data_IF_827872384058
#
_entry.id   IF_827872384058
#
_cell.length_a   1.000
_cell.length_b   1.000
_cell.length_c   1.000
_cell.angle_alpha   90.00
_cell.angle_beta   90.00
_cell.angle_gamma   90.00
#
_symmetry.space_group_name_H-M   'P 1'
#
loop_
_entity.id
_entity.type
_entity.pdbx_description
1 polymer ?
#
# COMPACT_ATOMS: atom_id res chain seq x y z
N UNK A 1 18.93 10.85 -11.80
CA UNK A 1 17.44 9.99 -12.80
C UNK A 1 16.78 11.31 -12.27
N UNK A 2 16.54 12.57 -11.32
CA UNK A 2 16.34 13.64 -10.90
C UNK A 2 17.35 14.74 -11.99
N UNK A 3 18.19 14.48 -11.48
CA UNK A 3 19.28 15.53 -12.08
C UNK A 3 18.96 15.76 -13.56
N UNK A 4 18.61 14.55 -14.54
CA UNK A 4 18.26 14.61 -16.04
C UNK A 4 16.79 15.34 -15.99
N UNK A 5 16.49 15.58 -15.18
CA UNK A 5 14.91 15.97 -15.54
C UNK A 5 14.99 17.51 -15.28
N UNK A 6 16.03 18.57 -14.00
CA UNK A 6 16.33 19.90 -13.76
C UNK A 6 16.55 20.54 -14.74
N UNK A 7 17.42 20.34 -16.02
CA UNK A 7 18.18 21.50 -17.21
C UNK A 7 16.73 21.73 -18.12
N UNK A 8 15.56 20.48 -17.95
CA UNK A 8 14.62 20.60 -19.29
C UNK A 8 13.77 21.60 -18.44
N UNK A 9 13.79 21.45 -17.58
CA UNK A 9 12.66 22.17 -16.54
C UNK A 9 12.55 23.33 -16.58
N UNK A 10 13.98 23.68 -15.73
CA UNK A 10 14.50 25.04 -15.68
C UNK A 10 14.14 25.57 -16.92
N UNK A 11 14.55 25.12 -18.08
CA UNK A 11 14.26 26.21 -19.66
C UNK A 11 12.58 26.29 -19.76
N UNK A 12 12.05 25.62 -19.56
CA UNK A 12 10.48 25.73 -19.60
C UNK A 12 10.12 26.93 -18.49
N UNK A 13 10.41 27.08 -17.49
CA UNK A 13 10.18 27.31 -16.22
C UNK A 13 10.72 28.80 -16.56
N UNK A 14 11.63 29.03 -17.18
CA UNK A 14 12.31 30.51 -17.99
C UNK A 14 10.97 30.72 -18.45
N UNK A 15 10.21 30.00 -19.70
CA UNK A 15 9.78 30.49 -20.57
C UNK A 15 8.31 30.66 -19.81
N UNK A 16 8.19 30.66 -18.67
CA UNK A 16 6.89 31.25 -17.92
C UNK A 16 6.07 30.03 -18.02
N UNK A 17 6.83 28.48 -17.93
CA UNK A 17 5.56 28.02 -17.58
C UNK A 17 5.23 27.37 -16.18
N UNK A 18 3.87 27.48 -15.66
CA UNK A 18 3.83 27.46 -14.34
C UNK A 18 3.38 25.85 -13.91
N UNK A 19 3.64 24.90 -14.37
CA UNK A 19 3.45 23.68 -14.24
C UNK A 19 4.69 23.30 -14.31
N UNK A 20 5.81 23.72 -14.91
CA UNK A 20 7.22 22.85 -15.10
C UNK A 20 7.60 23.89 -13.69
N UNK A 21 7.61 25.07 -13.60
CA UNK A 21 7.74 25.93 -12.22
C UNK A 21 7.82 24.85 -11.16
N UNK A 22 6.29 24.75 -10.88
CA UNK A 22 6.17 23.85 -9.77
C UNK A 22 7.20 22.55 -9.70
N UNK A 23 6.96 21.96 -10.91
CA UNK A 23 7.52 20.40 -10.96
C UNK A 23 9.20 20.92 -11.12
N UNK A 24 9.49 22.00 -11.30
CA UNK A 24 11.33 22.36 -10.81
C UNK A 24 11.37 21.96 -9.24
N UNK A 25 10.31 22.90 -8.94
CA UNK A 25 10.79 23.21 -7.13
C UNK A 25 10.29 21.79 -6.34
N UNK A 26 9.26 21.14 -6.69
CA UNK A 26 9.12 20.06 -6.40
C UNK A 26 10.58 18.83 -6.33
N UNK A 27 11.29 18.69 -7.77
CA UNK A 27 12.31 18.05 -8.02
C UNK A 27 13.55 18.38 -6.91
N UNK A 28 13.49 19.71 -7.28
CA UNK A 28 14.68 20.49 -6.03
C UNK A 28 14.22 19.47 -4.73
N UNK A 29 13.01 20.28 -4.25
CA UNK A 29 12.77 19.56 -2.65
C UNK A 29 12.88 17.48 -2.71
N UNK A 30 12.66 17.11 -3.42
CA UNK A 30 13.11 15.66 -3.24
C UNK A 30 14.13 15.22 -3.48
N UNK A 31 15.06 16.21 -4.45
CA UNK A 31 16.74 15.66 -4.72
C UNK A 31 16.84 16.15 -3.30
N UNK A 32 16.60 17.04 -2.57
CA UNK A 32 17.53 17.40 -1.05
C UNK A 32 17.05 16.01 -0.28
N UNK A 33 16.09 15.86 -0.53
CA UNK A 33 15.62 14.58 1.22
C UNK A 33 16.11 13.40 0.37
N UNK A 34 16.32 12.96 -0.64
CA UNK A 34 17.11 11.97 -0.92
C UNK A 34 19.10 12.04 -1.45
N UNK A 35 19.46 13.42 -1.16
CA UNK A 35 20.88 13.46 -0.84
C UNK A 35 20.90 13.41 0.94
N UNK A 36 20.22 13.67 1.67
CA UNK A 36 20.03 13.47 2.73
C UNK A 36 19.36 12.06 3.05
N UNK A 37 19.62 11.38 2.65
CA UNK A 37 19.74 9.61 2.67
C UNK A 37 18.18 9.34 3.47
N UNK A 38 17.32 10.24 3.05
CA UNK A 38 16.02 9.88 3.35
C UNK A 38 15.12 9.29 2.44
N UNK A 39 14.11 8.67 2.27
CA UNK A 39 13.36 8.47 1.33
C UNK A 39 12.36 9.15 0.67
N UNK A 40 11.94 9.76 -0.39
CA UNK A 40 11.13 10.31 -1.11
C UNK A 40 9.36 10.27 -0.60
N UNK A 41 9.39 9.59 -0.06
CA UNK A 41 7.94 9.36 1.08
C UNK A 41 8.18 9.84 2.10
N UNK A 42 8.89 10.83 2.47
CA UNK A 42 9.14 11.65 4.30
C UNK A 42 9.24 13.22 3.44
N UNK A 43 8.92 13.50 2.49
CA UNK A 43 8.69 14.98 2.00
C UNK A 43 7.01 14.81 2.23
N UNK A 44 7.11 16.36 2.59
CA UNK A 44 5.61 16.97 2.96
C UNK A 44 5.04 17.66 1.37
N UNK A 45 4.15 16.91 1.42
CA UNK A 45 3.44 17.50 -0.41
C UNK A 45 2.06 17.82 0.03
N UNK A 46 1.60 18.85 -1.08
CA UNK A 46 0.50 19.23 -0.91
C UNK A 46 -0.37 18.12 -1.36
N UNK A 47 -2.29 18.57 -1.32
CA UNK A 47 -2.76 17.65 -2.44
C UNK A 47 -2.62 18.19 -4.08
N UNK A 48 -2.41 19.61 -4.20
CA UNK A 48 -1.98 20.00 -5.57
C UNK A 48 -0.73 19.24 -5.72
N UNK A 49 0.39 19.18 -5.31
CA UNK A 49 1.70 18.67 -5.69
C UNK A 49 1.40 17.24 -5.34
N UNK A 50 0.76 16.24 -4.99
CA UNK A 50 0.19 15.20 -5.14
C UNK A 50 0.29 14.35 -6.45
N UNK A 51 -0.42 14.65 -7.54
CA UNK A 51 -0.35 14.26 -9.22
C UNK A 51 1.35 15.06 -9.45
N UNK A 52 1.70 15.87 -9.65
CA UNK A 52 3.36 15.83 -9.89
C UNK A 52 3.87 15.06 -9.20
N UNK A 53 4.06 14.87 -8.18
CA UNK A 53 4.87 14.45 -7.20
C UNK A 53 4.92 12.77 -7.78
N UNK A 54 4.09 12.19 -7.80
CA UNK A 54 3.11 10.62 -8.32
C UNK A 54 3.79 10.55 -9.75
N UNK A 55 4.08 11.53 -10.76
CA UNK A 55 4.42 11.79 -11.99
C UNK A 55 6.38 11.71 -11.97
N UNK A 56 6.44 11.65 -11.00
CA UNK A 56 8.20 11.77 -10.56
C UNK A 56 8.60 9.90 -10.87
N UNK A 57 7.77 9.09 -10.51
CA UNK A 57 7.77 7.75 -10.14
C UNK A 57 8.96 7.32 -9.53
N UNK A 58 9.43 8.04 -8.12
CA UNK A 58 10.36 7.54 -7.61
C UNK A 58 9.91 6.40 -6.58
N UNK A 59 11.09 5.54 -6.49
CA UNK A 59 10.73 3.96 -6.33
C UNK A 59 10.71 4.80 -4.86
N UNK A 60 11.27 5.55 -4.01
CA UNK A 60 11.77 5.47 -2.09
C UNK A 60 10.27 6.56 -1.96
N UNK A 61 9.36 7.13 -3.05
CA UNK A 61 8.35 7.31 -2.62
C UNK A 61 6.95 6.38 -2.59
N UNK A 62 7.62 5.01 -3.06
CA UNK A 62 6.22 4.38 -2.44
C UNK A 62 6.01 3.94 -1.06
N UNK A 63 4.92 3.47 -0.76
CA UNK A 63 4.54 2.98 0.25
C UNK A 63 4.96 2.16 0.82
N UNK A 64 5.61 1.66 1.76
CA UNK A 64 6.45 0.39 2.33
C UNK A 64 6.21 -0.23 3.76
N UNK A 65 5.98 -1.18 3.48
CA UNK A 65 5.44 -2.38 4.84
C UNK A 65 6.62 -3.06 5.01
N UNK A 66 7.06 -3.34 6.61
CA UNK A 66 8.18 -4.21 6.89
C UNK A 66 7.49 -5.72 7.61
N UNK A 67 8.06 -6.79 6.73
CA UNK A 67 8.05 -8.08 7.25
C UNK A 67 8.79 -8.75 8.11
N UNK A 68 8.75 -8.93 9.33
CA UNK A 68 9.90 -9.50 10.15
C UNK A 68 9.74 -11.07 10.47
N UNK A 69 10.30 -11.94 9.73
CA UNK A 69 10.00 -13.10 9.57
C UNK A 69 10.72 -13.89 11.04
N UNK A 70 10.30 -14.50 11.64
CA UNK A 70 10.49 -15.03 13.17
C UNK A 70 10.04 -16.64 13.15
N UNK A 71 11.18 -17.02 14.42
CA UNK A 71 11.05 -18.22 15.18
C UNK A 71 9.62 -18.27 14.99
N UNK A 72 8.84 -19.86 15.42
CA UNK A 72 7.92 -20.14 15.74
C UNK A 72 7.87 -19.68 17.42
N UNK A 73 8.11 -19.96 18.18
CA UNK A 73 8.22 -19.30 19.47
C UNK A 73 8.47 -17.34 19.66
N UNK A 74 8.70 -16.88 18.97
CA UNK A 74 8.52 -15.36 18.63
C UNK A 74 7.60 -14.99 17.76
N UNK A 75 6.32 -15.73 17.21
CA UNK A 75 5.18 -15.70 16.45
C UNK A 75 4.19 -14.76 16.43
N UNK A 76 3.91 -14.98 17.93
CA UNK A 76 2.89 -14.33 18.59
C UNK A 76 3.61 -13.26 19.18
N UNK A 77 4.84 -12.96 19.98
CA UNK A 77 5.02 -11.86 20.68
C UNK A 77 6.35 -10.98 20.08
N UNK A 78 6.59 -11.78 19.32
CA UNK A 78 7.99 -11.05 18.48
C UNK A 78 9.73 -11.33 18.88
N UNK A 79 10.74 -10.74 18.97
CA UNK A 79 11.67 -10.92 19.46
C UNK A 79 12.37 -9.80 19.50
N UNK A 80 13.86 -9.31 20.07
CA UNK A 80 13.99 -8.20 20.56
C UNK A 80 14.59 -7.17 18.93
N UNK A 81 15.18 -8.22 17.51
CA UNK A 81 15.12 -8.15 16.92
C UNK A 81 14.19 -7.36 15.66
N UNK A 82 12.73 -7.62 15.89
CA UNK A 82 11.47 -7.46 15.89
C UNK A 82 11.00 -5.98 16.28
N UNK A 83 11.33 -5.82 17.42
CA UNK A 83 10.93 -4.54 18.46
C UNK A 83 11.75 -3.43 17.59
N UNK A 84 13.08 -3.83 16.83
CA UNK A 84 14.06 -2.63 16.72
C UNK A 84 13.51 -2.26 15.10
N UNK A 85 12.37 -2.93 14.40
CA UNK A 85 11.76 -3.05 12.76
C UNK A 85 11.13 -2.44 13.34
N UNK A 86 9.68 -2.57 14.51
CA UNK A 86 8.70 -2.13 14.52
C UNK A 86 9.17 -0.43 15.28
N UNK A 87 10.32 -0.16 16.15
CA UNK A 87 10.28 1.33 16.28
C UNK A 87 11.03 2.12 14.94
N UNK A 88 11.92 1.30 14.11
CA UNK A 88 12.10 1.91 12.95
C UNK A 88 10.57 2.18 11.87
N UNK A 89 9.83 1.05 11.64
CA UNK A 89 8.34 1.14 10.95
C UNK A 89 7.87 2.42 11.31
N UNK A 90 7.86 2.84 12.82
CA UNK A 90 6.95 3.85 13.32
C UNK A 90 7.64 4.84 13.28
N UNK A 91 8.89 4.90 13.19
CA UNK A 91 9.83 6.15 12.91
C UNK A 91 9.54 6.58 11.54
N UNK A 92 9.05 5.74 10.62
CA UNK A 92 8.75 6.59 9.15
C UNK A 92 7.42 6.52 8.29
N UNK A 93 6.64 6.17 9.95
CA UNK A 93 5.05 5.75 9.29
C UNK A 93 4.40 4.66 8.73
N UNK A 94 5.42 3.62 8.42
CA UNK A 94 5.49 2.40 7.43
C UNK A 94 4.53 1.04 9.03
N UNK A 95 4.11 0.23 7.43
CA UNK A 95 3.54 -0.94 8.55
C UNK A 95 4.48 -1.83 8.73
N UNK A 96 4.61 -2.93 10.04
CA UNK A 96 5.25 -3.44 10.15
C UNK A 96 4.57 -5.07 10.80
N UNK A 97 4.70 -5.64 10.67
CA UNK A 97 4.09 -7.07 10.29
C UNK A 97 5.55 -8.24 10.47
N UNK A 98 4.37 -9.12 11.90
CA UNK A 98 5.56 -10.19 12.37
C UNK A 98 5.12 -11.12 11.87
N UNK A 99 5.91 -12.49 11.18
CA UNK A 99 5.13 -13.50 10.79
C UNK A 99 5.91 -14.95 10.66
N UNK A 100 5.93 -15.97 10.89
CA UNK A 100 6.82 -17.11 10.44
C UNK A 100 6.47 -17.76 9.67
N UNK A 101 7.31 -17.93 8.55
CA UNK A 101 7.54 -19.05 7.36
C UNK A 101 7.35 -20.64 7.94
N UNK A 102 7.39 -20.88 8.98
CA UNK A 102 7.70 -22.50 9.19
C UNK A 102 6.08 -22.61 9.27
N UNK A 103 5.70 -21.89 10.15
CA UNK A 103 3.88 -21.89 10.96
C UNK A 103 3.21 -21.73 9.47
N UNK A 104 3.19 -20.64 8.79
CA UNK A 104 2.44 -21.08 7.52
C UNK A 104 2.87 -22.02 6.76
N UNK A 105 4.00 -22.54 6.36
CA UNK A 105 4.51 -24.02 5.89
C UNK A 105 3.91 -25.08 6.56
N UNK A 106 3.39 -25.43 7.96
CA UNK A 106 2.63 -26.34 8.58
C UNK A 106 0.94 -26.05 8.27
N UNK A 107 0.25 -24.44 8.37
CA UNK A 107 -1.02 -24.30 7.93
C UNK A 107 -1.31 -24.63 6.60
N UNK A 108 -0.24 -24.64 5.73
CA UNK A 108 -0.64 -25.00 4.30
C UNK A 108 -0.70 -26.12 4.20
N UNK A 109 -0.47 -27.26 4.75
CA UNK A 109 -0.48 -29.07 5.00
C UNK A 109 -1.87 -29.32 5.53
N UNK A 110 -2.60 -28.29 5.91
CA UNK A 110 -4.09 -28.51 7.04
C UNK A 110 -4.76 -28.46 5.98
N UNK A 111 -5.60 -29.67 5.99
CA UNK A 111 -6.95 -29.09 4.71
C UNK A 111 -8.38 -28.93 5.67
N UNK A 112 -8.33 -29.14 6.89
CA UNK A 112 -9.66 -28.40 7.65
C UNK A 112 -9.33 -26.78 8.13
N UNK A 113 -10.45 -26.26 8.31
CA UNK A 113 -10.50 -24.65 8.30
C UNK A 113 -10.79 -25.39 10.14
N UNK A 114 -10.99 -25.83 10.39
CA UNK A 114 -10.86 -26.08 12.10
C UNK A 114 -9.64 -26.82 12.90
N UNK A 115 -9.17 -27.66 11.98
CA UNK A 115 -7.69 -27.63 12.31
C UNK A 115 -6.64 -26.48 12.17
N UNK A 116 -6.79 -25.81 11.12
CA UNK A 116 -5.86 -24.73 11.27
C UNK A 116 -6.33 -23.72 12.36
N UNK A 117 -7.56 -23.55 12.75
CA UNK A 117 -8.18 -22.53 13.89
C UNK A 117 -7.15 -22.80 15.22
N UNK A 118 -7.52 -24.28 15.17
CA UNK A 118 -7.20 -24.84 16.63
C UNK A 118 -5.77 -24.84 16.61
N UNK A 119 -4.72 -24.96 15.72
CA UNK A 119 -3.59 -24.60 15.65
C UNK A 119 -2.82 -23.69 15.62
N UNK A 120 -3.22 -22.40 15.16
CA UNK A 120 -2.71 -21.19 15.36
C UNK A 120 -3.48 -20.98 16.73
N UNK A 121 -4.78 -21.38 17.18
CA UNK A 121 -4.85 -21.26 18.42
C UNK A 121 -3.91 -21.68 19.74
N UNK A 122 -3.32 -22.38 19.62
CA UNK A 122 -2.53 -23.33 20.14
C UNK A 122 -0.96 -22.55 20.54
N UNK A 123 -0.95 -21.70 19.53
CA UNK A 123 0.44 -21.37 19.30
C UNK A 123 -0.12 -19.40 19.50
N UNK A 124 -1.23 -19.07 19.95
CA UNK A 124 -1.38 -17.95 20.50
C UNK A 124 -1.84 -16.95 19.40
N UNK A 125 -1.79 -17.59 18.03
CA UNK A 125 -2.31 -16.55 17.11
C UNK A 125 -3.64 -16.59 16.86
N UNK A 126 -4.46 -15.94 16.34
CA UNK A 126 -5.73 -15.43 15.66
C UNK A 126 -5.94 -15.71 14.35
N UNK A 127 -4.55 -15.45 13.93
CA UNK A 127 -4.85 -15.80 11.97
C UNK A 127 -3.41 -15.74 11.99
N UNK A 128 -3.50 -16.34 10.43
CA UNK A 128 -1.77 -16.67 9.63
C UNK A 128 -1.39 -15.25 9.33
N UNK A 129 -0.15 -15.37 9.09
CA UNK A 129 0.84 -14.29 8.62
C UNK A 129 0.71 -14.28 7.34
N UNK A 130 0.00 -15.07 6.54
CA UNK A 130 -0.60 -14.68 5.25
C UNK A 130 -1.94 -13.61 5.08
N UNK A 131 -2.40 -13.99 6.16
CA UNK A 131 -3.73 -12.62 6.31
C UNK A 131 -3.51 -11.99 6.85
N UNK A 132 -2.36 -11.44 7.85
CA UNK A 132 -1.80 -10.60 8.32
C UNK A 132 -1.30 -9.02 7.32
N UNK A 133 -0.83 -10.22 6.30
CA UNK A 133 0.47 -9.25 5.41
C UNK A 133 -0.54 -8.73 4.48
N UNK A 134 -1.41 -9.75 4.48
CA UNK A 134 -2.95 -9.31 2.74
C UNK A 134 -3.75 -7.84 3.58
N UNK A 135 -3.83 -8.23 4.97
CA UNK A 135 -4.58 -6.85 5.54
C UNK A 135 -3.79 -5.79 5.39
N UNK A 136 -2.62 -5.99 6.22
CA UNK A 136 -1.55 -4.70 6.18
C UNK A 136 -1.48 -3.69 4.85
N UNK A 137 -1.26 -4.60 3.82
CA UNK A 137 -0.90 -4.46 2.58
C UNK A 137 -2.28 -3.92 1.59
N UNK A 138 -3.78 -4.35 1.95
CA UNK A 138 -5.21 -3.52 1.47
C UNK A 138 -4.75 -2.50 2.30
N UNK A 139 -4.48 -2.12 3.33
CA UNK A 139 -4.47 -0.77 4.70
C UNK A 139 -3.35 -0.18 3.69
N UNK A 140 -2.33 0.02 3.65
CA UNK A 140 -1.47 0.53 2.94
C UNK A 140 -1.26 1.10 1.75
N UNK A 141 -2.11 0.17 1.23
CA UNK A 141 -2.64 0.60 -0.56
C UNK A 141 -3.80 1.26 -0.59
N UNK A 142 -4.41 1.55 0.83
CA UNK A 142 -5.81 2.20 0.95
C UNK A 142 -6.93 1.27 -0.03
N UNK A 143 -6.99 -0.18 -0.30
CA UNK A 143 -7.75 -1.25 -0.94
C UNK A 143 -8.84 -1.69 -0.52
N UNK A 144 -9.80 -1.56 -0.73
CA UNK A 144 -11.13 -1.83 -0.44
C UNK A 144 -11.81 -2.99 -1.13
N UNK A 145 -12.82 -3.88 -1.04
CA UNK A 145 -13.22 -5.23 -1.62
C UNK A 145 -14.66 -5.19 -1.24
N UNK A 146 -15.75 -5.10 -2.51
CA UNK A 146 -16.71 -5.07 -2.37
C UNK A 146 -16.72 -6.73 -3.63
N UNK A 147 -18.17 -7.17 -3.77
CA UNK A 147 -18.58 -8.05 -4.21
C UNK A 147 -19.69 -7.88 -5.36
N UNK A 148 -19.75 -8.48 -6.15
CA UNK A 148 -20.69 -8.96 -6.99
C UNK A 148 -21.10 -9.97 -7.03
N UNK A 149 -22.78 -10.52 -6.74
CA UNK A 149 -23.46 -11.74 -7.05
C UNK A 149 -24.37 -11.64 -8.04
N UNK A 150 -24.71 -12.60 -9.21
CA UNK A 150 -25.61 -12.93 -9.93
C UNK A 150 -25.82 -14.55 -10.35
N UNK A 151 -26.85 -14.66 -11.75
CA UNK A 151 -26.89 -15.87 -11.70
C UNK A 151 -25.90 -16.98 -12.26
N UNK A 152 -25.07 -16.42 -12.68
CA UNK A 152 -23.69 -16.13 -13.95
C UNK A 152 -22.32 -16.97 -12.32
N UNK A 153 -22.09 -16.17 -11.82
CA UNK A 153 -20.57 -15.58 -10.79
C UNK A 153 -21.35 -14.93 -9.84
N UNK A 154 -20.38 -15.29 -9.26
CA UNK A 154 -19.95 -14.33 -7.70
C UNK A 154 -18.37 -13.86 -7.86
N UNK A 155 -18.04 -12.69 -7.65
CA UNK A 155 -17.00 -12.11 -7.63
C UNK A 155 -16.45 -11.25 -6.97
N UNK A 156 -15.00 -10.77 -6.49
CA UNK A 156 -14.75 -10.10 -5.52
C UNK A 156 -13.67 -9.27 -6.66
N UNK A 157 -14.10 -7.88 -6.35
CA UNK A 157 -13.67 -6.97 -7.07
C UNK A 157 -12.48 -5.65 -6.19
N UNK A 158 -11.63 -5.03 -6.32
CA UNK A 158 -10.56 -4.30 -5.66
C UNK A 158 -10.94 -3.13 -6.01
N UNK A 159 -10.83 -2.01 -4.97
CA UNK A 159 -10.83 -0.74 -5.36
C UNK A 159 -10.09 0.30 -4.54
N UNK A 160 -9.68 1.34 -5.08
CA UNK A 160 -9.45 2.07 -3.67
C UNK A 160 -10.35 2.79 -3.09
N UNK A 161 -10.21 2.87 -1.45
CA UNK A 161 -10.93 3.34 -0.90
C UNK A 161 -11.69 5.03 -0.69
N UNK A 162 -12.61 5.58 -0.61
CA UNK A 162 -13.24 6.66 -0.84
C UNK A 162 -13.90 6.55 -2.65
N UNK A 163 -13.17 5.64 -3.23
CA UNK A 163 -14.39 5.49 -4.90
C UNK A 163 -15.71 5.74 -4.98
N UNK A 164 -15.65 6.61 -5.58
CA UNK A 164 -17.12 6.87 -6.22
C UNK A 164 -18.04 5.10 -6.37
N UNK A 165 -19.29 5.50 -6.35
CA UNK A 165 -20.18 4.49 -6.50
C UNK A 165 -20.63 3.98 -8.33
N UNK A 166 -19.87 5.22 -8.94
CA UNK A 166 -20.12 5.15 -10.28
C UNK A 166 -18.59 4.55 -10.98
N UNK A 167 -18.21 5.09 -10.78
CA UNK A 167 -16.51 4.60 -11.01
C UNK A 167 -15.97 3.12 -10.51
N UNK A 168 -16.94 2.68 -9.34
CA UNK A 168 -16.59 1.41 -8.54
C UNK A 168 -17.70 0.41 -9.47
N UNK A 169 -18.30 1.26 -10.18
CA UNK A 169 -19.23 0.25 -11.82
C UNK A 169 -18.38 0.26 -12.79
N UNK A 170 -17.62 1.48 -12.31
CA UNK A 170 -17.11 1.24 -14.31
C UNK A 170 -15.90 0.01 -13.93
N UNK A 171 -14.81 -0.31 -12.95
CA UNK A 171 -14.60 -1.51 -12.50
C UNK A 171 -14.93 -2.68 -13.18
N UNK A 172 -16.20 -2.86 -12.60
CA UNK A 172 -16.99 -4.02 -13.37
C UNK A 172 -16.88 -3.87 -15.19
N UNK A 173 -17.77 -2.69 -15.33
CA UNK A 173 -17.23 -2.76 -16.93
C UNK A 173 -17.68 -0.88 -17.09
N UNK A 174 -16.97 -0.83 -17.92
CA UNK A 174 -17.32 0.89 -18.58
C UNK A 174 -18.42 0.99 -18.99
N UNK A 175 -19.59 0.10 -19.56
CA UNK A 175 -20.70 0.63 -19.70
C UNK A 175 -21.74 0.20 -18.60
N UNK A 176 -21.35 0.04 -17.01
CA UNK A 176 -22.07 -0.03 -16.01
C UNK A 176 -21.69 1.72 -15.26
N UNK A 177 -20.68 2.18 -15.76
CA UNK A 177 -20.29 3.77 -15.18
C UNK A 177 -20.89 4.60 -16.53
N UNK A 178 -21.28 4.20 -17.80
CA UNK A 178 -22.24 4.80 -18.78
C UNK A 178 -23.39 5.18 -17.74
N UNK A 179 -24.39 3.97 -17.60
CA UNK A 179 -25.69 3.55 -17.52
C UNK A 179 -25.70 3.78 -15.84
N UNK A 180 -24.92 4.25 -15.30
CA UNK A 180 -25.26 4.72 -13.87
C UNK A 180 -25.85 5.38 -13.27
N UNK A 181 -27.17 5.02 -12.95
CA UNK A 181 -28.29 6.05 -12.02
C UNK A 181 -27.92 6.02 -10.37
N UNK A 182 -28.19 4.88 -9.92
CA UNK A 182 -27.83 5.14 -8.22
C UNK A 182 -27.29 3.68 -7.92
N UNK A 183 -26.68 3.91 -6.26
CA UNK A 183 -26.67 2.90 -5.48
C UNK A 183 -27.39 3.19 -4.36
N UNK A 184 -27.70 1.90 -3.91
CA UNK A 184 -28.81 1.91 -2.21
C UNK A 184 -27.65 1.12 -1.45
N UNK A 185 -26.77 1.82 -0.60
CA UNK A 185 -26.19 1.20 0.37
C UNK A 185 -27.08 0.57 1.18
N UNK A 186 -26.96 -1.20 1.46
CA UNK A 186 -27.37 -1.29 2.87
C UNK A 186 -26.79 -1.44 4.04
#
# INVERSE_FOLDING_TARGET
SLERRVDPLVKKARGGDKESKAMLDLVERAKAVLEDGKPARTLEISKDEAPLFRQMQLLTAKPVMYVCNVEEESAATGNALTEMVVARAAAENAACVVVSAAIESEVAQLDDASEKREFLKSLGLERTGLERVIRAGYELLGLITYFTAGPKESRAWTMQDQTKAVDAAGIIHTDFARGFICAEPS
#
